data_IF_878853967539
#
_entry.id   IF_878853967539
#
_cell.length_a   1.000
_cell.length_b   1.000
_cell.length_c   1.000
_cell.angle_alpha   90.00
_cell.angle_beta   90.00
_cell.angle_gamma   90.00
#
_symmetry.space_group_name_H-M   'P 1'
#
loop_
_entity.id
_entity.type
_entity.pdbx_description
1 polymer ?
#
# COMPACT_ATOMS: atom_id res chain seq x y z
N UNK A 1 19.41 2.26 -3.66
CA UNK A 1 19.71 2.39 -4.99
C UNK A 1 20.07 1.02 -5.56
N UNK A 2 21.59 0.33 -5.12
CA UNK A 2 21.84 -1.24 -5.23
C UNK A 2 20.94 -2.47 -5.45
N UNK A 3 20.10 -2.26 -4.34
CA UNK A 3 18.73 -3.27 -4.62
C UNK A 3 17.61 -3.47 -5.48
N UNK A 4 17.34 -2.06 -5.63
CA UNK A 4 16.46 -1.88 -7.56
C UNK A 4 16.86 -2.54 -8.08
N UNK A 5 18.65 -2.22 -8.28
CA UNK A 5 19.37 -2.70 -9.21
C UNK A 5 19.65 -4.11 -9.69
N UNK A 6 19.72 -4.81 -8.75
CA UNK A 6 19.44 -6.19 -8.58
C UNK A 6 18.55 -6.97 -8.94
N UNK A 7 17.43 -6.36 -8.45
CA UNK A 7 16.41 -6.67 -9.12
C UNK A 7 16.06 -6.44 -10.60
N UNK A 8 16.47 -5.12 -11.16
CA UNK A 8 16.22 -5.54 -12.17
C UNK A 8 17.23 -6.35 -13.09
N UNK A 9 18.18 -6.80 -12.68
CA UNK A 9 19.20 -7.39 -13.47
C UNK A 9 18.54 -9.11 -13.37
N UNK A 10 18.04 -9.41 -12.19
CA UNK A 10 17.48 -10.72 -11.94
C UNK A 10 16.17 -10.89 -12.52
N UNK A 11 15.51 -9.75 -12.17
CA UNK A 11 14.50 -10.10 -13.00
C UNK A 11 13.69 -8.80 -13.96
N UNK A 12 14.29 -8.65 -14.91
CA UNK A 12 14.52 -7.69 -16.47
C UNK A 12 12.87 -7.28 -17.04
N UNK A 13 11.97 -8.58 -16.36
CA UNK A 13 10.69 -8.24 -16.93
C UNK A 13 9.38 -7.73 -15.65
N UNK A 14 10.11 -8.04 -14.67
CA UNK A 14 9.42 -7.30 -13.79
C UNK A 14 8.50 -5.51 -13.97
N UNK A 15 7.73 -5.15 -13.67
CA UNK A 15 6.91 -4.13 -13.56
C UNK A 15 6.77 -3.34 -12.30
N UNK A 16 7.49 -2.20 -12.44
CA UNK A 16 7.05 -1.42 -10.23
C UNK A 16 5.64 -0.75 -10.75
N UNK A 17 5.15 -0.65 -9.65
CA UNK A 17 3.91 0.27 -9.49
C UNK A 17 4.08 0.98 -8.17
N UNK A 18 3.49 2.23 -8.51
CA UNK A 18 3.51 3.11 -7.34
C UNK A 18 1.73 3.14 -6.26
N UNK A 19 1.83 2.34 -4.89
CA UNK A 19 0.80 2.16 -4.36
C UNK A 19 0.70 3.41 -3.29
N UNK A 20 -0.22 4.46 -2.98
CA UNK A 20 -0.55 5.24 -1.48
C UNK A 20 -1.86 4.17 -0.82
N UNK A 21 -1.16 4.24 0.19
CA UNK A 21 -2.45 3.83 1.07
C UNK A 21 -2.67 5.24 2.53
N UNK A 22 -4.23 5.04 2.86
CA UNK A 22 -4.58 5.91 3.53
C UNK A 22 -5.15 5.37 4.85
N UNK A 23 -5.31 6.14 5.47
CA UNK A 23 -6.49 6.30 7.05
C UNK A 23 -7.17 7.69 7.50
N UNK A 24 -7.99 7.54 8.06
CA UNK A 24 -8.57 9.11 8.64
C UNK A 24 -7.41 9.42 9.09
N UNK A 25 -7.49 11.12 9.10
CA UNK A 25 -6.46 11.51 10.24
C UNK A 25 -6.22 11.01 11.48
N UNK A 26 -5.17 10.92 12.34
CA UNK A 26 -5.63 11.01 13.72
C UNK A 26 -5.38 12.40 14.07
N UNK A 27 -6.38 12.83 15.90
CA UNK A 27 -6.56 13.80 16.44
C UNK A 27 -5.38 14.45 16.80
N UNK A 28 -4.68 13.71 18.03
CA UNK A 28 -3.81 13.97 18.66
C UNK A 28 -2.53 12.91 18.22
N UNK A 29 -1.57 13.35 19.45
CA UNK A 29 -0.31 12.05 19.57
C UNK A 29 -0.75 10.86 19.89
N UNK A 30 -1.24 10.62 20.39
CA UNK A 30 -1.77 8.98 21.49
C UNK A 30 -2.47 8.43 20.24
N UNK A 31 -3.46 8.74 19.56
CA UNK A 31 -4.68 8.39 18.23
C UNK A 31 -3.59 8.10 17.23
N UNK A 32 -2.27 9.13 16.83
CA UNK A 32 -1.83 8.90 16.26
C UNK A 32 -0.54 7.72 15.76
N UNK A 33 0.17 6.96 17.43
CA UNK A 33 0.26 5.84 17.39
C UNK A 33 0.20 5.53 17.16
N UNK A 34 -1.50 5.24 17.82
CA UNK A 34 -2.22 3.98 18.12
C UNK A 34 -2.45 3.59 16.12
N UNK A 35 -2.69 4.41 15.67
CA UNK A 35 -3.17 4.80 14.21
C UNK A 35 -1.65 3.87 13.48
N UNK A 36 -0.70 4.57 13.36
CA UNK A 36 0.34 3.59 12.91
C UNK A 36 0.98 2.38 13.52
N UNK A 37 0.77 1.95 14.44
CA UNK A 37 0.52 0.39 14.61
C UNK A 37 -0.18 0.07 13.86
N UNK A 38 -1.38 -0.06 13.96
CA UNK A 38 -2.78 -0.07 13.66
C UNK A 38 -2.53 -0.27 11.54
N UNK A 39 -1.91 0.95 11.45
CA UNK A 39 -1.88 0.93 9.39
C UNK A 39 -0.46 -0.28 9.12
N UNK A 40 0.54 -0.23 10.21
CA UNK A 40 1.28 -1.18 10.06
C UNK A 40 1.11 -2.65 9.91
N UNK A 41 -0.11 -2.98 10.69
CA UNK A 41 -0.41 -4.26 11.10
C UNK A 41 -1.75 -4.65 9.54
N UNK A 42 -2.44 -3.59 9.71
CA UNK A 42 -3.01 -3.58 8.38
C UNK A 42 -2.33 -3.89 6.67
N UNK A 43 -1.38 -3.05 6.79
CA UNK A 43 -0.40 -3.43 5.60
C UNK A 43 0.00 -4.71 5.56
N UNK A 44 0.61 -5.50 6.89
CA UNK A 44 1.00 -6.88 6.61
C UNK A 44 -0.47 -7.54 6.31
N UNK A 45 -1.76 -7.51 6.90
CA UNK A 45 -3.23 -7.72 6.50
C UNK A 45 -2.94 -8.26 4.70
N UNK A 46 -2.88 -7.05 4.40
CA UNK A 46 -3.52 -6.38 2.77
C UNK A 46 -2.28 -7.39 1.82
N UNK A 47 -0.62 -7.91 2.36
CA UNK A 47 0.34 -8.64 1.59
C UNK A 47 0.17 -9.92 1.36
N UNK A 48 -0.76 -10.42 2.77
CA UNK A 48 -1.57 -11.75 3.04
C UNK A 48 -2.32 -12.44 1.92
N UNK A 49 -3.11 -11.45 1.42
CA UNK A 49 -3.87 -11.77 0.71
C UNK A 49 -3.66 -12.09 -0.76
N UNK A 50 -4.29 -13.62 -0.95
CA UNK A 50 -4.14 -14.47 -2.45
C UNK A 50 -3.83 -13.96 -3.33
N UNK A 51 -4.62 -12.53 -3.49
CA UNK A 51 -4.73 -11.94 -5.17
C UNK A 51 -3.58 -10.82 -4.81
N UNK A 52 -3.14 -10.05 -4.01
CA UNK A 52 -1.97 -9.49 -3.40
C UNK A 52 -0.77 -10.49 -3.67
N UNK A 53 -0.04 -11.28 -3.18
CA UNK A 53 0.72 -12.00 -2.92
C UNK A 53 0.78 -13.36 -4.10
N UNK A 54 -0.09 -13.45 -4.95
CA UNK A 54 0.42 -13.60 -5.99
C UNK A 54 1.37 -13.49 -7.54
N UNK A 55 1.04 -12.28 -7.76
CA UNK A 55 2.15 -12.08 -8.49
C UNK A 55 3.14 -10.69 -7.91
N UNK A 56 3.23 -10.85 -6.98
CA UNK A 56 4.12 -9.82 -5.66
C UNK A 56 5.93 -10.78 -5.94
N UNK A 57 6.74 -9.99 -6.47
CA UNK A 57 8.15 -10.19 -6.19
C UNK A 57 8.66 -9.60 -4.92
N UNK A 58 8.19 -8.31 -4.50
CA UNK A 58 8.89 -7.95 -3.37
C UNK A 58 8.18 -6.26 -3.51
N UNK A 59 8.32 -5.51 -2.29
CA UNK A 59 8.02 -4.10 -2.06
C UNK A 59 8.84 -3.33 -1.74
N UNK A 60 9.16 -1.67 -1.50
CA UNK A 60 9.56 -1.05 -0.35
C UNK A 60 8.88 0.19 -0.04
N UNK A 61 8.45 -0.18 1.26
CA UNK A 61 7.34 1.22 1.84
C UNK A 61 8.33 2.38 2.55
N UNK A 62 7.90 3.53 2.70
CA UNK A 62 7.91 4.66 3.49
C UNK A 62 6.71 5.09 3.96
N UNK A 63 6.61 5.33 5.51
CA UNK A 63 5.07 5.98 6.13
C UNK A 63 5.63 7.12 5.85
N UNK A 64 4.73 8.12 5.95
CA UNK A 64 4.51 9.79 5.66
C UNK A 64 3.44 10.12 6.48
N UNK A 65 3.57 11.31 7.58
CA UNK A 65 2.78 11.86 8.77
C UNK A 65 3.15 13.26 8.59
N UNK A 66 2.21 13.92 8.28
CA UNK A 66 1.89 15.54 7.73
C UNK A 66 0.91 15.97 8.41
N UNK A 67 1.06 17.05 9.10
CA UNK A 67 0.29 17.64 10.27
C UNK A 67 -0.71 18.73 8.87
N UNK A 68 -1.95 18.72 9.42
CA UNK A 68 -3.00 19.34 8.71
C UNK A 68 -2.89 20.66 9.68
N UNK A 69 -2.74 21.76 8.43
CA UNK A 69 -2.78 23.49 9.33
C UNK A 69 -4.05 23.88 9.34
N UNK A 70 -4.87 23.63 9.43
CA UNK A 70 -6.56 23.57 9.58
C UNK A 70 -6.88 23.59 11.44
N UNK A 71 -6.67 22.36 11.56
CA UNK A 71 -7.75 21.19 12.77
C UNK A 71 -6.60 20.86 13.30
N UNK A 72 -4.96 21.08 12.81
CA UNK A 72 -3.72 20.47 13.77
C UNK A 72 -3.79 18.30 13.53
N UNK A 73 -4.67 18.20 12.92
CA UNK A 73 -4.55 17.05 12.79
C UNK A 73 -3.59 16.38 11.90
N UNK A 74 -3.15 14.59 12.54
CA UNK A 74 -2.13 14.17 11.64
C UNK A 74 -2.41 13.25 10.17
N UNK A 75 -2.46 13.49 9.06
CA UNK A 75 -2.45 12.88 7.84
C UNK A 75 -1.06 11.65 7.57
N UNK A 76 -1.16 10.65 7.94
CA UNK A 76 -0.95 9.45 8.31
C UNK A 76 -0.65 8.35 6.77
N UNK A 77 -0.06 7.81 6.22
CA UNK A 77 -0.34 7.24 5.13
C UNK A 77 1.11 6.28 4.53
N UNK A 78 1.03 5.77 3.88
CA UNK A 78 1.93 4.78 3.16
C UNK A 78 2.14 4.65 1.42
N UNK A 79 3.76 5.34 1.44
CA UNK A 79 3.89 4.92 0.05
C UNK A 79 4.53 3.87 -0.18
N UNK A 80 3.71 2.86 -1.37
CA UNK A 80 4.38 1.14 -1.38
C UNK A 80 5.40 1.33 -2.80
N UNK A 81 6.29 0.95 -3.00
CA UNK A 81 6.71 0.63 -4.48
C UNK A 81 6.83 -0.49 -4.82
N UNK A 82 5.85 -1.10 -5.34
CA UNK A 82 5.28 -2.54 -5.69
C UNK A 82 6.59 -3.19 -6.93
N UNK A 83 7.48 -4.14 -6.27
CA UNK A 83 7.88 -5.21 -7.72
C UNK A 83 6.86 -6.32 -8.24
N UNK A 84 6.23 -6.13 -9.17
CA UNK A 84 5.31 -7.47 -9.52
C UNK A 84 5.54 -8.19 -11.41
N UNK A 85 5.82 -9.38 -11.05
CA UNK A 85 5.76 -10.16 -11.65
C UNK A 85 4.74 -9.44 -13.60
N UNK A 86 5.71 -9.83 -14.47
CA UNK A 86 4.52 -9.41 -15.51
C UNK A 86 3.51 -9.80 -16.40
N UNK A 87 3.21 -10.97 -15.73
CA UNK A 87 2.20 -11.76 -15.21
C UNK A 87 0.54 -10.99 -15.16
N UNK A 88 1.26 -9.90 -14.36
CA UNK A 88 -0.01 -8.87 -13.65
C UNK A 88 -1.19 -8.69 -14.08
N UNK A 89 -0.38 -8.14 -15.62
CA UNK A 89 -0.89 -7.25 -16.70
C UNK A 89 -1.76 -7.90 -17.02
N UNK A 90 -1.92 -9.78 -17.27
CA UNK A 90 -1.86 -10.45 -18.66
C UNK A 90 -3.54 -10.74 -18.58
N UNK A 91 -4.34 -10.56 -17.54
CA UNK A 91 -5.67 -11.52 -17.02
C UNK A 91 -6.12 -11.13 -16.20
N UNK A 92 -7.41 -10.69 -15.82
CA UNK A 92 -8.42 -9.93 -14.69
C UNK A 92 -8.05 -11.22 -13.01
N UNK A 93 -7.56 -12.62 -13.80
CA UNK A 93 -7.15 -13.17 -12.19
C UNK A 93 -5.88 -12.84 -11.74
N UNK A 94 -4.88 -12.34 -12.54
CA UNK A 94 -3.97 -11.58 -12.28
C UNK A 94 -3.73 -10.36 -11.30
N UNK A 95 -4.50 -9.08 -12.65
CA UNK A 95 -4.59 -8.01 -12.34
C UNK A 95 -5.60 -7.76 -11.17
N UNK A 96 -4.97 -6.26 -10.18
CA UNK A 96 -5.94 -5.90 -9.64
C UNK A 96 -6.16 -4.38 -9.61
N UNK A 97 -7.12 -3.78 -10.08
CA UNK A 97 -7.89 -3.06 -10.38
C UNK A 97 -8.09 -1.78 -9.32
N UNK A 98 -8.14 -0.48 -9.49
CA UNK A 98 -8.09 0.62 -8.65
C UNK A 98 -8.98 0.18 -7.61
N UNK A 99 -10.45 -0.13 -7.74
CA UNK A 99 -11.74 -0.08 -6.97
C UNK A 99 -11.30 -1.51 -6.21
N UNK A 100 -10.21 -2.73 -6.68
CA UNK A 100 -10.41 -3.90 -5.65
C UNK A 100 -9.23 -3.37 -4.66
N UNK A 101 -8.33 -2.91 -4.86
CA UNK A 101 -7.35 -2.20 -4.17
C UNK A 101 -7.90 -1.12 -3.13
N UNK A 102 -8.78 -0.46 -3.22
CA UNK A 102 -9.67 0.44 -2.10
C UNK A 102 -10.42 -0.85 -1.45
N UNK A 103 -11.00 -1.59 -1.60
CA UNK A 103 -11.71 -2.76 -1.00
C UNK A 103 -10.82 -3.82 -0.28
N UNK A 104 -9.49 -4.45 -1.01
CA UNK A 104 -8.70 -5.15 -0.07
C UNK A 104 -8.32 -4.20 1.03
N UNK A 105 -7.86 -2.65 0.45
CA UNK A 105 -7.50 -1.97 1.61
C UNK A 105 -8.04 -1.99 2.99
N UNK A 106 -9.85 -1.21 2.63
CA UNK A 106 -10.60 -1.40 3.20
C UNK A 106 -11.06 -2.57 4.67
N UNK A 107 -10.49 -4.09 3.66
CA UNK A 107 -10.68 -4.84 4.65
C UNK A 107 -9.08 -5.30 5.38
N UNK A 108 -8.28 -5.02 5.09
CA UNK A 108 -7.31 -5.30 5.44
C UNK A 108 -7.21 -3.67 6.71
N UNK A 109 -8.14 -2.89 6.56
CA UNK A 109 -8.04 -1.94 7.61
C UNK A 109 -8.72 -1.96 8.66
N UNK A 110 -9.78 -3.23 8.22
CA UNK A 110 -10.60 -3.62 9.51
C UNK A 110 -12.03 -2.12 9.46
N UNK A 111 -12.29 -1.83 8.77
CA UNK A 111 -12.56 -0.23 8.94
C UNK A 111 -14.36 -0.39 8.01
N UNK A 112 -15.06 0.57 8.44
CA UNK A 112 -16.51 0.76 8.26
C UNK A 112 -16.74 1.84 7.58
N UNK A 113 -16.13 2.80 6.69
CA UNK A 113 -15.51 3.77 6.00
C UNK A 113 -14.58 2.99 4.61
N UNK A 114 -14.85 3.61 3.78
CA UNK A 114 -14.17 3.65 2.04
C UNK A 114 -12.81 4.08 2.51
N UNK A 115 -11.63 4.11 2.43
CA UNK A 115 -10.31 4.65 2.67
C UNK A 115 -10.27 4.25 1.50
N UNK A 116 -9.05 5.15 1.20
CA UNK A 116 -8.11 6.21 -0.01
C UNK A 116 -6.63 4.75 0.03
N UNK A 117 -7.42 3.99 -1.33
CA UNK A 117 -5.79 3.89 -2.13
C UNK A 117 -5.69 4.44 -3.38
N UNK A 118 -4.25 4.05 -3.91
CA UNK A 118 -3.99 4.89 -5.13
C UNK A 118 -2.93 4.08 -5.60
N UNK A 119 -3.29 3.19 -6.87
CA UNK A 119 -2.32 2.58 -7.54
C UNK A 119 -1.68 3.43 -9.14
N UNK A 120 -1.20 3.34 -9.50
CA UNK A 120 -0.32 4.35 -10.83
C UNK A 120 0.76 3.13 -10.85
N UNK A 121 0.57 2.53 -12.57
CA UNK A 121 1.55 1.87 -12.98
C UNK A 121 2.68 2.55 -14.19
#
# INVERSE_FOLDING_TARGET
QKVIEEVVKEKPKARWLFLTLSTRNAIDGDTLERSLKHLTESFRRLFKYKKVSKNLIGFMRSTEVTVNKNDGSYNQHMHVLLCVENSYFKNKANYITQEEWVNLWQKALQVNYRPVANIKA
#
